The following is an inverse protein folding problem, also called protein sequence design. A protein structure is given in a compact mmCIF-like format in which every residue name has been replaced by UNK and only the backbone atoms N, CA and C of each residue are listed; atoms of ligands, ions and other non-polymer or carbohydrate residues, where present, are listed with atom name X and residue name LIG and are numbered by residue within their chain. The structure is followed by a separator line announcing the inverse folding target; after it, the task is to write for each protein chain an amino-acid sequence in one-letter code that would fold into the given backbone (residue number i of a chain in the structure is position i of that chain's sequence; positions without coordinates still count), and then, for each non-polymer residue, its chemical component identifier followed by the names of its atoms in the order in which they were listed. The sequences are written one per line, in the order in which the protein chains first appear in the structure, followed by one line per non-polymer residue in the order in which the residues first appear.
data_IF_671323094874
#
_entry.id   IF_671323094874
#
_cell.length_a   1.000
_cell.length_b   1.000
_cell.length_c   1.000
_cell.angle_alpha   90.00
_cell.angle_beta   90.00
_cell.angle_gamma   90.00
#
_symmetry.space_group_name_H-M   'P 1'
#
loop_
_entity.id
_entity.type
_entity.pdbx_description
1 polymer ?
#
# COMPACT_ATOMS: atom_id res chain seq x y z
N UNK A 1 -49.09 -55.72 -12.96
CA UNK A 1 -50.22 -55.52 -13.66
C UNK A 1 -51.04 -54.13 -12.88
N UNK A 2 -50.28 -53.22 -14.41
CA UNK A 2 -51.82 -52.62 -15.58
C UNK A 2 -52.22 -51.48 -14.54
N UNK A 3 -52.17 -50.10 -14.33
CA UNK A 3 -52.09 -49.42 -15.74
C UNK A 3 -53.83 -49.04 -15.61
N UNK A 4 -54.46 -47.87 -15.43
CA UNK A 4 -54.80 -47.00 -16.17
C UNK A 4 -55.20 -45.51 -15.33
N UNK A 5 -54.79 -44.47 -16.09
CA UNK A 5 -55.31 -43.04 -15.98
C UNK A 5 -56.56 -42.93 -16.95
N UNK A 6 -57.33 -42.24 -15.65
CA UNK A 6 -58.05 -41.14 -16.91
C UNK A 6 -58.89 -40.12 -15.90
N UNK A 7 -58.53 -38.75 -17.07
CA UNK A 7 -59.13 -37.24 -16.65
C UNK A 7 -60.08 -36.66 -16.82
N UNK A 8 -60.55 -35.45 -16.01
CA UNK A 8 -61.03 -34.49 -16.55
C UNK A 8 -60.99 -33.74 -14.90
N UNK A 9 -60.18 -32.37 -15.58
CA UNK A 9 -60.81 -31.23 -16.16
C UNK A 9 -61.37 -30.01 -15.48
N UNK A 10 -60.94 -28.79 -15.65
CA UNK A 10 -61.45 -27.42 -15.13
C UNK A 10 -61.38 -27.12 -13.75
N UNK A 11 -60.77 -25.91 -13.59
CA UNK A 11 -61.42 -24.35 -13.35
C UNK A 11 -60.06 -23.02 -13.10
N UNK A 12 -59.83 -22.02 -13.71
CA UNK A 12 -59.57 -21.05 -13.94
C UNK A 12 -59.57 -20.58 -12.39
N UNK A 13 -58.44 -19.37 -12.24
CA UNK A 13 -58.80 -18.27 -11.44
C UNK A 13 -57.36 -17.57 -12.06
N UNK A 14 -57.95 -16.62 -12.09
CA UNK A 14 -56.63 -15.05 -12.33
C UNK A 14 -56.59 -14.39 -11.06
N UNK A 15 -55.03 -14.80 -10.93
CA UNK A 15 -54.36 -13.76 -9.94
C UNK A 15 -53.06 -13.00 -10.87
N UNK A 16 -53.56 -11.39 -10.98
CA UNK A 16 -52.23 -10.89 -11.36
C UNK A 16 -51.35 -10.31 -10.09
N UNK A 17 -50.19 -10.41 -9.77
CA UNK A 17 -48.98 -9.94 -9.51
C UNK A 17 -48.00 -10.73 -8.93
N UNK A 18 -46.46 -9.97 -8.81
CA UNK A 18 -46.18 -8.52 -9.24
C UNK A 18 -44.72 -9.32 -9.94
N UNK A 19 -44.52 -8.23 -10.77
CA UNK A 19 -42.45 -8.00 -10.71
C UNK A 19 -41.55 -8.32 -9.91
N UNK A 20 -40.87 -9.03 -10.39
CA UNK A 20 -39.84 -9.55 -9.51
C UNK A 20 -38.87 -8.57 -9.55
N UNK A 21 -38.26 -8.58 -8.26
CA UNK A 21 -37.65 -7.10 -8.38
C UNK A 21 -36.08 -7.72 -8.74
N UNK A 22 -34.95 -7.19 -8.85
CA UNK A 22 -33.59 -7.12 -9.13
C UNK A 22 -32.70 -7.40 -8.05
N UNK A 23 -32.44 -9.12 -8.22
CA UNK A 23 -31.38 -9.42 -7.49
C UNK A 23 -30.25 -8.30 -7.28
N UNK A 24 -30.31 -7.66 -6.16
CA UNK A 24 -29.41 -7.27 -5.30
C UNK A 24 -28.60 -8.30 -4.57
N UNK A 25 -27.87 -8.78 -5.62
CA UNK A 25 -26.36 -8.99 -5.13
C UNK A 25 -25.65 -8.00 -3.95
N UNK A 26 -25.85 -8.18 -2.90
CA UNK A 26 -25.01 -7.98 -2.18
C UNK A 26 -23.67 -7.93 -2.34
N UNK A 27 -22.75 -6.74 -2.53
CA UNK A 27 -21.71 -7.00 -3.04
C UNK A 27 -20.98 -7.64 -2.10
N UNK A 28 -20.06 -9.09 -2.66
CA UNK A 28 -19.19 -9.73 -2.04
C UNK A 28 -17.92 -8.80 -1.63
N UNK A 29 -17.67 -9.59 -0.27
CA UNK A 29 -16.29 -8.63 0.51
C UNK A 29 -15.73 -8.00 -0.34
N UNK A 30 -15.06 -7.12 -0.42
CA UNK A 30 -14.36 -6.24 -1.11
C UNK A 30 -13.03 -7.33 -0.75
N UNK A 31 -12.24 -7.13 -1.98
CA UNK A 31 -10.75 -7.57 -2.20
C UNK A 31 -9.78 -6.87 -1.61
N UNK A 32 -9.72 -7.08 -0.09
CA UNK A 32 -8.42 -6.94 0.49
C UNK A 32 -7.14 -7.69 0.38
N UNK A 33 -6.09 -6.79 -0.07
CA UNK A 33 -4.88 -7.54 -0.51
C UNK A 33 -3.39 -6.60 0.38
N UNK A 34 -3.47 -7.35 1.92
CA UNK A 34 -2.01 -6.44 2.31
C UNK A 34 -0.86 -6.88 2.09
N UNK A 35 -0.49 -5.97 1.06
CA UNK A 35 0.65 -6.37 -0.43
C UNK A 35 1.85 -6.31 0.55
N UNK A 36 2.04 -5.22 1.14
CA UNK A 36 3.03 -4.88 2.01
C UNK A 36 3.61 -6.25 3.34
N UNK A 37 2.77 -6.14 4.03
CA UNK A 37 2.93 -7.26 4.76
C UNK A 37 2.97 -8.81 4.49
N UNK A 38 2.21 -9.18 3.15
CA UNK A 38 2.83 -10.30 2.11
C UNK A 38 4.14 -10.37 1.72
N UNK A 39 4.67 -9.19 1.19
CA UNK A 39 6.11 -9.24 0.44
C UNK A 39 7.40 -9.33 1.50
N UNK A 40 7.01 -8.64 3.23
CA UNK A 40 7.90 -8.95 3.83
C UNK A 40 7.92 -9.88 3.99
N UNK A 41 6.70 -10.64 4.41
CA UNK A 41 6.89 -12.33 4.96
C UNK A 41 7.54 -13.18 3.33
N UNK A 42 7.06 -12.95 2.47
CA UNK A 42 7.90 -13.72 1.52
C UNK A 42 9.16 -13.24 1.14
N UNK A 43 9.89 -12.86 1.38
CA UNK A 43 11.13 -11.97 1.42
C UNK A 43 12.02 -12.24 2.39
N UNK A 44 11.60 -12.20 3.61
CA UNK A 44 12.50 -12.96 5.20
C UNK A 44 11.99 -14.75 4.84
N UNK A 45 11.17 -15.10 4.42
CA UNK A 45 10.71 -16.49 4.41
C UNK A 45 12.02 -17.23 3.08
N UNK A 46 12.13 -16.69 2.66
CA UNK A 46 12.33 -17.41 1.22
C UNK A 46 13.84 -16.80 0.76
N UNK A 47 14.39 -16.11 1.61
CA UNK A 47 16.44 -16.11 1.52
C UNK A 47 16.49 -14.06 1.59
N UNK A 48 15.75 -13.27 1.99
CA UNK A 48 15.96 -11.94 2.11
C UNK A 48 16.99 -11.50 3.57
N UNK A 49 16.39 -12.40 4.40
CA UNK A 49 16.83 -12.60 5.40
C UNK A 49 18.34 -12.60 5.62
N UNK A 50 19.29 -13.52 4.62
CA UNK A 50 21.14 -13.31 4.61
C UNK A 50 20.70 -12.51 3.23
N UNK A 51 20.44 -11.95 2.64
CA UNK A 51 20.55 -10.83 1.37
C UNK A 51 20.69 -12.27 0.03
N UNK A 52 20.02 -13.13 -0.12
CA UNK A 52 20.26 -14.10 -1.13
C UNK A 52 18.78 -13.66 -2.03
N UNK A 53 19.19 -13.22 -2.78
CA UNK A 53 17.81 -12.65 -4.13
C UNK A 53 17.90 -13.99 -5.25
N UNK A 54 19.19 -14.95 -4.98
CA UNK A 54 19.02 -16.05 -5.78
C UNK A 54 17.80 -16.54 -5.57
N UNK A 55 17.98 -17.20 -4.25
CA UNK A 55 17.18 -18.32 -4.03
C UNK A 55 15.61 -17.19 -3.57
N UNK A 56 15.13 -16.13 -3.77
CA UNK A 56 14.23 -15.66 -3.70
C UNK A 56 13.44 -15.72 -5.42
N UNK A 57 14.24 -14.83 -5.94
CA UNK A 57 13.97 -15.66 -7.03
C UNK A 57 13.41 -16.65 -8.03
N UNK A 58 14.60 -17.71 -7.44
CA UNK A 58 14.00 -19.19 -7.66
C UNK A 58 12.52 -19.38 -6.55
N UNK A 59 12.48 -19.09 -5.48
CA UNK A 59 11.21 -19.15 -5.27
C UNK A 59 9.95 -18.54 -5.53
N UNK A 60 10.25 -17.65 -5.99
CA UNK A 60 9.02 -16.82 -6.74
C UNK A 60 8.97 -17.17 -8.14
N UNK A 61 9.57 -18.31 -9.17
CA UNK A 61 9.31 -19.01 -10.29
C UNK A 61 8.78 -19.87 -10.02
N UNK A 62 9.13 -20.73 -9.09
CA UNK A 62 7.87 -22.17 -8.85
C UNK A 62 6.62 -21.64 -8.47
N UNK A 63 6.69 -20.67 -7.26
CA UNK A 63 5.31 -19.98 -6.72
C UNK A 63 4.48 -19.11 -8.30
N UNK A 64 5.08 -18.73 -8.93
CA UNK A 64 4.02 -18.25 -10.26
C UNK A 64 3.83 -19.15 -10.98
N UNK A 65 4.69 -20.27 -11.36
CA UNK A 65 4.07 -21.53 -11.92
C UNK A 65 2.99 -22.33 -11.33
N UNK A 66 2.74 -22.41 -9.91
CA UNK A 66 1.93 -23.12 -8.90
C UNK A 66 0.65 -21.75 -9.39
N UNK A 67 1.12 -20.73 -8.85
CA UNK A 67 -0.48 -20.08 -9.49
C UNK A 67 -1.11 -20.24 -10.57
N UNK A 68 -0.46 -20.21 -11.64
CA UNK A 68 -0.56 -20.21 -12.75
C UNK A 68 -1.69 -21.64 -13.67
N UNK A 69 -0.67 -22.62 -12.60
CA UNK A 69 -1.74 -24.02 -13.01
C UNK A 69 -2.69 -23.43 -11.74
N UNK A 70 -3.40 -23.07 -10.80
CA UNK A 70 -4.16 -23.08 -9.85
C UNK A 70 -5.11 -21.96 -10.88
N UNK A 71 -4.76 -20.49 -11.50
CA UNK A 71 -5.79 -20.17 -11.97
C UNK A 71 -6.12 -20.52 -13.52
N UNK A 72 -5.60 -21.87 -13.85
CA UNK A 72 -5.77 -22.18 -15.45
C UNK A 72 -5.36 -21.38 -16.52
N UNK A 73 -4.48 -20.91 -15.93
CA UNK A 73 -3.80 -20.01 -16.68
C UNK A 73 -2.13 -20.32 -17.64
N UNK A 74 -1.97 -21.73 -17.62
CA UNK A 74 -1.12 -22.41 -17.97
C UNK A 74 -0.87 -22.08 -19.74
N UNK A 75 0.05 -21.91 -19.91
CA UNK A 75 0.34 -22.11 -21.43
C UNK A 75 0.09 -23.38 -22.15
N UNK A 76 -0.94 -23.66 -23.06
CA UNK A 76 -1.13 -24.91 -23.52
C UNK A 76 0.62 -25.80 -24.11
N UNK A 77 0.80 -26.59 -23.79
CA UNK A 77 2.14 -27.12 -24.47
C UNK A 77 1.40 -27.94 -25.75
N UNK A 78 1.36 -26.85 -27.14
CA UNK A 78 1.77 -26.80 -28.52
C UNK A 78 2.21 -26.20 -29.44
N UNK A 79 2.24 -26.58 -30.30
CA UNK A 79 3.65 -26.23 -31.69
C UNK A 79 3.60 -24.87 -31.53
N UNK A 80 2.56 -24.08 -30.97
CA UNK A 80 2.33 -22.07 -31.25
C UNK A 80 2.17 -21.60 -29.37
N UNK A 81 3.03 -20.79 -29.04
CA UNK A 81 2.92 -20.06 -27.77
C UNK A 81 1.76 -19.18 -27.72
N UNK A 82 0.77 -19.59 -27.10
CA UNK A 82 -0.77 -18.56 -27.01
C UNK A 82 -0.23 -18.10 -25.66
N UNK A 83 -0.09 -16.94 -26.06
CA UNK A 83 0.35 -15.42 -24.78
C UNK A 83 -1.42 -15.54 -23.91
N UNK A 84 -1.49 -16.16 -23.12
CA UNK A 84 -2.70 -15.73 -22.03
C UNK A 84 -2.29 -14.54 -21.42
N UNK A 85 -3.21 -13.16 -21.59
CA UNK A 85 -3.27 -12.65 -21.33
C UNK A 85 -3.97 -12.20 -19.73
N UNK A 86 -3.36 -13.17 -18.41
CA UNK A 86 -3.95 -13.62 -17.36
C UNK A 86 -3.61 -12.21 -16.18
N UNK A 87 -3.10 -11.18 -16.66
CA UNK A 87 -3.18 -9.82 -15.99
C UNK A 87 -3.97 -8.66 -16.89
N UNK A 88 -4.82 -8.74 -17.86
CA UNK A 88 -5.79 -7.70 -18.18
C UNK A 88 -7.16 -8.64 -17.99
N UNK A 89 -7.92 -7.09 -17.62
CA UNK A 89 -9.07 -7.03 -17.63
C UNK A 89 -10.10 -8.03 -18.82
N UNK A 90 -9.41 -7.69 -19.98
CA UNK A 90 -9.88 -8.38 -21.03
C UNK A 90 -9.96 -9.54 -20.93
N UNK A 91 -8.78 -10.65 -20.14
CA UNK A 91 -8.82 -12.30 -20.05
C UNK A 91 -9.75 -12.81 -19.21
N UNK A 92 -10.56 -11.84 -18.13
CA UNK A 92 -11.61 -12.22 -17.37
C UNK A 92 -12.97 -11.83 -18.01
N UNK A 93 -12.94 -12.25 -19.35
CA UNK A 93 -14.04 -12.04 -19.89
C UNK A 93 -15.47 -10.85 -19.66
N UNK A 94 -15.00 -10.00 -19.51
CA UNK A 94 -15.72 -8.81 -19.32
C UNK A 94 -16.57 -9.28 -17.92
N UNK A 95 -16.14 -10.04 -17.20
CA UNK A 95 -17.03 -9.91 -15.35
C UNK A 95 -16.30 -9.29 -14.83
N UNK A 96 -15.70 -7.69 -14.06
CA UNK A 96 -15.30 -7.64 -12.82
C UNK A 96 -15.70 -8.44 -11.84
N UNK A 97 -16.37 -8.95 -11.41
CA UNK A 97 -16.93 -10.01 -10.27
C UNK A 97 -15.78 -11.26 -10.55
N UNK A 98 -15.31 -11.48 -11.46
CA UNK A 98 -14.10 -12.51 -11.61
C UNK A 98 -13.09 -12.30 -10.71
N UNK A 99 -12.62 -11.27 -10.76
CA UNK A 99 -11.22 -10.62 -10.33
C UNK A 99 -10.89 -11.32 -8.96
N UNK A 100 -10.44 -12.35 -8.89
CA UNK A 100 -9.99 -12.78 -7.36
C UNK A 100 -8.60 -12.62 -7.07
N UNK A 101 -8.00 -12.63 -5.68
CA UNK A 101 -7.20 -12.43 -5.22
C UNK A 101 -5.74 -12.79 -5.61
N UNK A 102 -5.58 -14.06 -6.23
CA UNK A 102 -4.68 -14.81 -7.33
C UNK A 102 -4.34 -14.12 -8.39
N UNK A 103 -5.21 -13.18 -8.94
CA UNK A 103 -4.76 -12.78 -9.74
C UNK A 103 -3.60 -11.22 -9.75
N UNK A 104 -4.19 -10.44 -8.80
CA UNK A 104 -3.33 -9.73 -8.20
C UNK A 104 -1.88 -9.92 -8.02
N UNK A 105 -2.35 -11.08 -7.10
CA UNK A 105 -0.90 -12.02 -6.44
C UNK A 105 -0.22 -12.57 -8.06
N UNK A 106 -0.72 -12.90 -9.33
CA UNK A 106 0.16 -12.78 -9.67
C UNK A 106 1.01 -12.25 -10.81
N UNK A 107 0.23 -10.51 -11.12
CA UNK A 107 1.05 -9.89 -11.71
C UNK A 107 1.90 -8.98 -10.61
N UNK A 108 1.59 -9.08 -9.55
CA UNK A 108 2.59 -8.54 -7.75
C UNK A 108 3.98 -9.61 -8.30
N UNK A 109 3.84 -11.02 -8.35
CA UNK A 109 4.78 -11.98 -8.21
C UNK A 109 5.68 -11.58 -9.13
N UNK A 110 4.88 -11.37 -10.62
CA UNK A 110 6.05 -10.89 -11.45
C UNK A 110 6.59 -9.94 -11.97
N UNK A 111 6.10 -8.58 -10.85
CA UNK A 111 7.06 -7.69 -10.74
C UNK A 111 7.76 -7.78 -10.10
N UNK A 112 7.74 -8.56 -8.70
CA UNK A 112 8.75 -8.84 -7.61
C UNK A 112 9.84 -10.27 -8.06
N UNK A 113 9.68 -11.17 -8.80
CA UNK A 113 10.64 -11.70 -9.43
C UNK A 113 11.69 -10.99 -10.60
N UNK A 114 10.99 -10.17 -11.14
CA UNK A 114 11.99 -9.12 -12.03
C UNK A 114 12.80 -8.08 -11.38
N UNK A 115 12.01 -7.63 -10.43
CA UNK A 115 13.49 -6.59 -9.25
C UNK A 115 13.94 -7.80 -8.69
N UNK A 116 13.63 -8.67 -7.82
CA UNK A 116 14.59 -9.96 -7.23
C UNK A 116 15.38 -10.16 -8.52
N UNK A 117 15.38 -10.23 -9.29
CA UNK A 117 16.75 -10.46 -10.96
C UNK A 117 17.64 -9.49 -10.98
N UNK A 118 16.61 -8.28 -11.23
CA UNK A 118 17.64 -6.80 -10.83
C UNK A 118 18.74 -6.74 -9.62
N UNK A 119 18.38 -6.92 -8.15
CA UNK A 119 18.81 -7.00 -7.27
C UNK A 119 20.24 -8.24 -7.18
N UNK A 120 19.64 -9.44 -7.61
CA UNK A 120 20.69 -10.33 -7.90
C UNK A 120 22.10 -10.08 -8.99
N UNK A 121 21.55 -9.66 -9.78
CA UNK A 121 22.62 -8.76 -10.91
C UNK A 121 23.29 -7.63 -10.21
N UNK A 122 23.09 -6.73 -9.92
CA UNK A 122 23.70 -5.62 -8.90
C UNK A 122 24.41 -6.46 -7.51
N UNK A 123 24.05 -7.39 -6.93
CA UNK A 123 25.21 -8.38 -5.76
C UNK A 123 26.15 -8.63 -6.24
N UNK A 124 26.04 -9.38 -7.26
CA UNK A 124 26.87 -10.05 -8.40
C UNK A 124 28.14 -9.13 -9.01
N UNK A 125 27.40 -8.12 -9.50
CA UNK A 125 27.96 -7.12 -9.54
C UNK A 125 29.18 -6.00 -8.44
N UNK A 126 28.55 -6.17 -7.41
CA UNK A 126 29.08 -5.49 -6.16
C UNK A 126 30.33 -6.12 -5.67
N UNK A 127 31.01 -7.31 -6.24
CA UNK A 127 32.49 -7.47 -5.80
C UNK A 127 33.32 -6.61 -7.32
N UNK A 128 33.32 -6.05 -7.94
CA UNK A 128 34.04 -5.04 -9.62
C UNK A 128 33.95 -4.23 -9.24
N UNK A 129 35.01 -3.54 -8.79
CA UNK A 129 35.32 -1.66 -8.82
C UNK A 129 34.69 -1.05 -9.90
N UNK A 130 34.17 -1.45 -10.83
CA UNK A 130 33.02 -1.01 -11.45
C UNK A 130 31.89 -1.97 -12.31
N UNK A 131 30.76 -1.86 -12.66
CA UNK A 131 29.80 -2.82 -12.98
C UNK A 131 29.81 -2.16 -14.40
N UNK A 132 30.11 -3.63 -14.96
CA UNK A 132 30.23 -3.12 -16.42
C UNK A 132 29.04 -3.23 -17.04
N UNK A 133 29.23 -2.42 -18.20
CA UNK A 133 27.85 -1.71 -18.94
C UNK A 133 26.95 -3.12 -20.00
N UNK A 134 26.82 -3.72 -20.18
CA UNK A 134 26.34 -5.04 -20.16
C UNK A 134 25.45 -5.47 -18.79
N UNK A 135 26.32 -5.50 -17.72
CA UNK A 135 25.22 -5.96 -16.15
C UNK A 135 24.21 -4.65 -16.01
N UNK A 136 24.74 -3.45 -16.67
CA UNK A 136 23.89 -2.21 -16.38
C UNK A 136 22.57 -2.76 -16.74
N UNK A 137 23.03 -2.57 -18.08
CA UNK A 137 22.30 -2.57 -19.49
C UNK A 137 21.37 -4.06 -18.87
N UNK A 138 21.23 -4.95 -18.49
CA UNK A 138 20.64 -6.28 -18.60
C UNK A 138 19.87 -5.98 -16.96
N UNK A 139 20.23 -5.09 -16.11
CA UNK A 139 19.57 -4.96 -14.79
C UNK A 139 18.54 -4.01 -15.05
N UNK A 140 18.73 -2.62 -16.13
CA UNK A 140 17.66 -2.02 -16.60
C UNK A 140 17.10 -2.23 -17.15
N UNK A 141 17.07 -3.24 -17.83
CA UNK A 141 16.27 -4.56 -18.74
C UNK A 141 15.17 -4.84 -18.05
N UNK A 142 15.78 -5.35 -16.78
CA UNK A 142 15.02 -5.88 -15.55
C UNK A 142 14.04 -5.16 -14.56
N UNK A 143 14.65 -4.11 -14.50
CA UNK A 143 13.68 -3.07 -13.41
C UNK A 143 12.45 -2.47 -14.08
N UNK A 144 13.06 -1.73 -15.49
CA UNK A 144 11.98 -1.55 -16.18
C UNK A 144 10.90 -2.17 -16.63
N UNK A 145 11.40 -3.96 -16.69
CA UNK A 145 10.43 -5.35 -16.49
C UNK A 145 9.31 -5.08 -15.47
N UNK A 146 9.88 -5.37 -14.27
CA UNK A 146 9.38 -4.85 -12.52
C UNK A 146 8.28 -3.90 -12.58
N UNK A 147 8.61 -2.41 -13.45
CA UNK A 147 7.89 -0.88 -13.22
C UNK A 147 6.71 -1.28 -14.04
N UNK A 148 6.91 -1.55 -15.36
CA UNK A 148 6.02 -2.40 -16.53
C UNK A 148 4.45 -3.13 -15.58
N UNK A 149 5.31 -4.25 -14.89
CA UNK A 149 4.08 -5.01 -14.09
C UNK A 149 3.33 -4.60 -13.05
N UNK A 150 4.44 -3.84 -11.96
CA UNK A 150 4.06 -2.55 -10.87
C UNK A 150 2.85 -1.56 -11.78
N UNK A 151 2.73 -0.62 -12.77
CA UNK A 151 1.87 0.09 -13.07
C UNK A 151 0.87 -0.87 -13.73
N UNK A 152 0.88 -1.99 -14.17
CA UNK A 152 -0.18 -2.89 -14.92
C UNK A 152 -1.01 -3.44 -13.69
N UNK A 153 -0.46 -3.91 -12.25
CA UNK A 153 -1.44 -4.00 -10.78
C UNK A 153 -1.82 -2.73 -10.75
N UNK A 154 -1.22 -1.49 -10.65
CA UNK A 154 -2.40 -0.20 -10.76
C UNK A 154 -2.90 -0.35 -11.60
N UNK A 155 -2.99 -0.43 -12.65
CA UNK A 155 -4.22 0.22 -13.93
C UNK A 155 -5.51 -1.18 -13.37
N UNK A 156 -5.33 -2.50 -12.95
CA UNK A 156 -5.75 -3.44 -12.84
C UNK A 156 -6.80 -3.11 -11.68
N UNK A 157 -6.13 -2.13 -10.43
CA UNK A 157 -6.45 -1.99 -9.40
C UNK A 157 -7.83 -1.17 -9.58
N UNK A 158 -7.39 0.48 -10.53
CA UNK A 158 -7.88 1.39 -10.71
C UNK A 158 -9.14 1.06 -11.73
N UNK A 159 -9.27 -0.07 -12.40
CA UNK A 159 -10.03 -0.26 -13.28
C UNK A 159 -11.17 -1.16 -12.37
N UNK A 160 -10.70 -1.82 -11.45
CA UNK A 160 -11.25 -2.47 -10.10
C UNK A 160 -11.60 -2.17 -9.09
N UNK A 161 -12.22 -0.76 -9.06
CA UNK A 161 -11.72 0.03 -7.72
C UNK A 161 -13.23 -0.50 -6.88
N UNK A 162 -14.79 -0.62 -7.67
CA UNK A 162 -15.80 -1.27 -7.33
C UNK A 162 -15.06 -2.55 -6.24
N UNK A 163 -14.32 -2.91 -6.03
CA UNK A 163 -14.12 -4.29 -5.85
C UNK A 163 -13.04 -4.67 -5.38
N UNK A 164 -12.25 -3.77 -5.03
CA UNK A 164 -11.07 -3.47 -4.03
C UNK A 164 -10.50 -2.75 -3.21
N UNK A 165 -10.48 -2.95 -1.98
CA UNK A 165 -10.52 -1.74 -0.81
C UNK A 165 -9.28 -0.79 -0.89
N UNK A 166 -9.80 0.33 -0.40
CA UNK A 166 -9.06 1.69 -0.95
C UNK A 166 -7.82 1.43 -0.55
N UNK A 167 -7.54 0.86 1.18
CA UNK A 167 -6.33 0.39 1.44
C UNK A 167 -5.19 -0.19 0.68
N UNK A 168 -5.86 -0.94 0.33
CA UNK A 168 -5.18 -1.88 -1.07
C UNK A 168 -4.65 -1.49 -2.43
N UNK A 169 -5.94 -0.13 -2.85
CA UNK A 169 -5.41 0.68 -3.88
C UNK A 169 -4.40 1.93 -3.45
N UNK A 170 -3.88 2.23 -2.27
CA UNK A 170 -3.09 2.77 -1.84
C UNK A 170 -1.51 2.55 -1.60
N UNK A 171 -1.61 0.96 -1.05
CA UNK A 171 -0.54 0.39 -1.23
C UNK A 171 -0.16 -0.42 -2.48
N UNK A 172 -1.04 -0.48 -3.34
CA UNK A 172 -0.60 -0.85 -5.14
C UNK A 172 -0.12 0.56 -4.93
N UNK A 173 -0.44 1.53 -4.91
CA UNK A 173 0.05 2.97 -5.84
C UNK A 173 1.52 3.25 -5.23
N UNK A 174 1.64 2.91 -3.82
CA UNK A 174 3.19 3.32 -3.02
C UNK A 174 4.17 1.99 -3.46
N UNK A 175 3.64 0.84 -3.82
CA UNK A 175 4.26 -0.36 -4.23
C UNK A 175 5.24 0.24 -5.68
N UNK A 176 3.52 0.78 -6.87
CA UNK A 176 4.30 1.05 -7.90
C UNK A 176 4.88 2.52 -8.13
N UNK A 177 4.77 3.10 -7.81
CA UNK A 177 5.54 4.45 -7.54
C UNK A 177 6.97 4.23 -7.01
N UNK A 178 7.23 3.06 -5.57
CA UNK A 178 8.76 2.37 -5.43
C UNK A 178 9.17 1.96 -7.14
N UNK A 179 8.55 0.74 -7.43
CA UNK A 179 9.29 0.26 -8.77
C UNK A 179 9.45 0.99 -9.64
N UNK A 180 8.76 2.66 -10.17
CA UNK A 180 8.55 3.11 -11.47
C UNK A 180 10.10 4.05 -10.74
N UNK A 181 10.56 4.60 -9.26
CA UNK A 181 11.35 5.16 -9.08
C UNK A 181 13.08 4.44 -9.38
N UNK A 182 12.49 3.38 -8.96
CA UNK A 182 13.46 2.40 -8.70
C UNK A 182 14.77 2.34 -10.04
N UNK A 183 13.53 2.32 -11.58
CA UNK A 183 13.76 1.98 -13.10
C UNK A 183 14.77 3.52 -13.03
N UNK A 184 14.00 5.16 -12.40
CA UNK A 184 14.46 6.42 -13.12
C UNK A 184 15.60 6.85 -12.18
N UNK A 185 15.99 6.06 -10.98
CA UNK A 185 17.27 5.89 -10.44
C UNK A 185 18.03 5.74 -11.57
N UNK A 186 18.30 3.97 -11.87
CA UNK A 186 19.34 3.18 -12.49
C UNK A 186 19.06 4.04 -13.97
N UNK A 187 18.52 4.73 -14.15
CA UNK A 187 18.38 6.31 -15.65
C UNK A 187 18.92 7.23 -15.33
N UNK A 188 19.32 7.43 -13.85
CA UNK A 188 19.72 8.36 -13.79
C UNK A 188 18.38 9.96 -13.68
N UNK A 189 17.53 9.24 -14.07
CA UNK A 189 16.60 10.48 -13.87
C UNK A 189 15.52 11.03 -12.70
N UNK A 190 17.32 11.43 -11.61
CA UNK A 190 17.02 11.97 -10.52
C UNK A 190 15.22 12.72 -10.27
N UNK A 191 14.85 13.94 -11.06
CA UNK A 191 13.56 14.41 -10.70
C UNK A 191 12.85 14.00 -10.61
N UNK A 192 12.47 12.85 -11.60
CA UNK A 192 11.34 12.05 -11.79
C UNK A 192 11.11 10.99 -10.79
N UNK A 193 12.46 10.39 -10.38
CA UNK A 193 12.62 9.19 -9.21
C UNK A 193 12.11 10.26 -8.01
N UNK A 194 12.80 11.66 -8.34
CA UNK A 194 12.42 11.91 -6.75
C UNK A 194 10.43 12.26 -6.14
N UNK A 195 10.30 12.80 -7.34
CA UNK A 195 8.68 12.84 -7.47
C UNK A 195 7.83 11.49 -7.09
N UNK A 196 8.02 10.72 -7.61
CA UNK A 196 7.78 9.20 -7.33
C UNK A 196 7.99 8.75 -5.88
N UNK A 197 9.16 9.01 -5.60
CA UNK A 197 9.29 8.44 -3.86
C UNK A 197 8.49 8.77 -3.11
N UNK A 198 8.58 10.79 -2.94
CA UNK A 198 7.86 11.26 -1.92
C UNK A 198 6.60 10.78 -2.09
N UNK A 199 5.89 10.93 -3.12
CA UNK A 199 4.39 10.65 -2.99
C UNK A 199 4.40 9.22 -2.11
N UNK A 200 5.20 7.93 -3.00
CA UNK A 200 5.34 6.72 -2.06
C UNK A 200 5.59 6.61 -0.49
N UNK A 201 6.05 7.30 -0.16
CA UNK A 201 6.74 7.90 1.15
C UNK A 201 5.68 8.59 2.02
N UNK A 202 5.22 9.37 1.43
CA UNK A 202 4.13 10.29 1.85
C UNK A 202 2.39 9.19 2.20
N UNK A 203 2.20 8.14 1.12
CA UNK A 203 1.63 6.90 1.35
C UNK A 203 1.33 6.11 2.57
N UNK A 204 2.94 5.99 2.50
CA UNK A 204 3.56 4.62 3.60
C UNK A 204 3.51 5.47 4.84
N UNK A 205 3.93 6.37 5.08
CA UNK A 205 3.94 7.14 6.28
C UNK A 205 2.44 7.20 6.89
N UNK A 206 1.72 7.78 6.18
CA UNK A 206 -0.47 7.78 6.22
C UNK A 206 -0.37 6.51 6.58
N UNK A 207 0.18 5.30 5.92
CA UNK A 207 -0.78 3.74 6.04
C UNK A 207 -0.05 3.66 7.68
N UNK A 208 1.18 3.78 7.90
CA UNK A 208 1.69 3.40 9.02
C UNK A 208 1.22 4.02 10.45
N UNK A 209 0.67 5.44 10.44
CA UNK A 209 -0.06 5.94 11.07
C UNK A 209 -1.25 5.58 11.87
N UNK A 210 -2.01 4.61 10.67
CA UNK A 210 -2.96 3.87 10.86
C UNK A 210 -3.08 2.84 11.41
N UNK A 211 -2.26 2.11 11.13
CA UNK A 211 -2.21 0.75 11.35
C UNK A 211 -2.01 0.20 12.74
N UNK A 212 -1.90 -1.26 13.34
CA UNK A 212 -1.59 -1.45 14.11
C UNK A 212 0.26 -1.61 15.06
N UNK A 213 0.23 -1.64 15.98
CA UNK A 213 1.89 -1.37 15.73
C UNK A 213 2.77 -2.48 14.94
N UNK A 214 2.61 -3.53 15.02
CA UNK A 214 3.13 -4.55 14.14
C UNK A 214 2.99 -4.05 12.70
N UNK A 215 1.86 -3.19 12.00
CA UNK A 215 2.12 -2.52 10.44
C UNK A 215 2.20 -1.32 10.80
N UNK A 216 2.68 -0.64 11.75
CA UNK A 216 3.29 0.45 11.87
C UNK A 216 4.93 0.61 11.79
N UNK A 217 5.38 -0.62 12.56
CA UNK A 217 6.75 -0.37 12.46
C UNK A 217 7.12 -1.22 10.60
N UNK A 218 6.33 -2.33 10.28
CA UNK A 218 6.38 -2.70 8.76
C UNK A 218 6.41 -1.61 7.88
N UNK A 219 5.35 -0.07 7.87
CA UNK A 219 5.25 0.66 6.86
C UNK A 219 6.67 1.85 7.26
N UNK A 220 6.55 1.89 8.72
CA UNK A 220 7.79 2.89 8.76
C UNK A 220 9.27 2.55 8.17
N UNK A 221 9.13 1.05 8.67
CA UNK A 221 10.59 0.76 7.95
C UNK A 221 10.71 0.79 6.66
N UNK A 222 9.44 0.46 5.79
CA UNK A 222 9.85 0.52 4.23
C UNK A 222 10.00 2.00 3.92
N UNK A 223 8.91 2.99 4.73
CA UNK A 223 9.15 4.66 4.49
C UNK A 223 10.74 5.09 4.23
N UNK A 224 10.98 4.43 5.90
CA UNK A 224 12.66 4.53 5.62
C UNK A 224 13.47 4.29 4.55
N UNK A 225 13.45 2.69 4.07
CA UNK A 225 14.23 2.62 2.97
C UNK A 225 13.81 3.72 1.63
N UNK A 226 12.66 4.07 1.29
CA UNK A 226 12.19 4.90 0.31
C UNK A 226 12.70 6.48 0.58
N UNK A 227 12.82 6.59 1.84
CA UNK A 227 13.71 7.81 2.26
C UNK A 227 15.45 8.18 1.64
N UNK A 228 15.76 6.69 2.04
CA UNK A 228 16.93 6.69 2.11
C UNK A 228 17.37 7.36 0.54
N UNK A 229 16.79 6.20 -0.37
CA UNK A 229 16.61 6.42 -1.72
C UNK A 229 16.66 7.89 -1.97
N UNK A 230 15.57 8.92 -1.30
CA UNK A 230 14.96 10.00 -1.99
C UNK A 230 15.93 10.76 -1.75
N UNK A 231 16.63 10.54 -0.80
CA UNK A 231 17.86 11.50 -0.25
C UNK A 231 19.09 11.41 -1.35
N UNK A 232 19.55 10.57 -1.93
CA UNK A 232 20.10 10.05 -2.75
C UNK A 232 19.90 10.74 -3.93
N UNK A 233 18.53 10.83 -4.31
CA UNK A 233 18.36 11.42 -5.77
C UNK A 233 18.28 13.12 -5.47
N UNK A 234 18.13 13.53 -4.55
CA UNK A 234 18.18 14.72 -3.73
C UNK A 234 19.65 15.04 -4.00
N UNK A 235 20.60 14.29 -3.73
CA UNK A 235 21.96 14.63 -3.35
C UNK A 235 22.65 14.77 -4.84
N UNK A 236 22.24 13.89 -5.90
CA UNK A 236 22.72 13.63 -7.14
C UNK A 236 22.01 15.04 -7.76
N UNK A 237 20.78 15.79 -7.38
CA UNK A 237 20.06 16.71 -8.05
C UNK A 237 20.87 18.24 -7.66
N UNK A 238 21.87 18.33 -6.57
CA UNK A 238 22.37 19.49 -6.16
C UNK A 238 21.20 20.23 -5.52
N UNK A 239 20.00 19.96 -5.36
CA UNK A 239 18.91 20.46 -4.61
C UNK A 239 19.72 20.51 -3.15
N UNK A 240 20.53 21.65 -2.71
CA UNK A 240 21.26 21.72 -1.22
C UNK A 240 20.76 21.52 -0.10
N UNK A 241 19.56 20.87 0.69
CA UNK A 241 20.09 20.98 2.03
C UNK A 241 19.23 19.49 2.56
N UNK A 242 19.45 18.78 3.28
CA UNK A 242 19.43 17.60 3.93
C UNK A 242 18.29 17.34 4.86
N UNK A 243 18.28 18.94 5.37
CA UNK A 243 17.19 19.61 6.39
C UNK A 243 15.72 19.58 5.08
N UNK A 244 15.76 20.09 3.60
CA UNK A 244 14.93 19.94 2.91
C UNK A 244 13.94 18.98 2.70
N UNK A 245 14.44 17.90 3.39
CA UNK A 245 14.05 16.69 2.84
C UNK A 245 13.26 16.14 4.35
N UNK A 246 12.40 17.62 5.38
CA UNK A 246 11.30 17.57 5.94
C UNK A 246 10.11 17.73 5.00
N UNK A 247 9.91 16.36 4.60
CA UNK A 247 8.63 16.37 3.66
C UNK A 247 7.50 16.83 5.35
N UNK A 248 7.60 17.55 5.53
CA UNK A 248 6.61 18.81 6.67
C UNK A 248 5.43 18.46 5.62
N UNK A 249 4.91 17.38 6.06
CA UNK A 249 3.08 17.89 6.14
C UNK A 249 2.85 19.23 6.67
N UNK A 250 2.86 20.10 5.12
CA UNK A 250 2.55 21.65 5.59
C UNK A 250 1.60 21.61 6.92
N UNK A 251 1.49 22.64 7.58
CA UNK A 251 0.31 22.26 8.98
C UNK A 251 -1.47 22.58 8.46
N UNK A 252 -1.29 22.53 7.17
CA UNK A 252 -2.45 23.16 6.66
C UNK A 252 -3.04 21.23 5.61
N UNK A 253 -2.11 20.35 6.14
CA UNK A 253 -2.52 18.85 5.33
C UNK A 253 -2.88 19.43 3.52
N UNK A 254 -1.95 19.96 3.26
CA UNK A 254 -2.16 20.13 1.22
C UNK A 254 -0.70 19.74 1.22
N UNK A 255 -0.18 18.46 0.47
CA UNK A 255 0.77 18.07 0.28
C UNK A 255 1.04 18.70 -0.85
N UNK A 256 1.92 19.83 -1.60
CA UNK A 256 1.32 19.91 -3.06
C UNK A 256 2.14 19.20 -3.80
N UNK A 257 2.46 18.25 -4.04
CA UNK A 257 3.63 16.71 -4.79
C UNK A 257 2.41 15.94 -4.72
N UNK A 258 1.18 15.68 -4.03
CA UNK A 258 -0.08 14.78 -4.00
C UNK A 258 -0.81 15.03 -5.13
N UNK A 259 -1.06 14.02 -5.78
CA UNK A 259 -2.64 14.27 -6.46
C UNK A 259 -3.61 14.12 -6.16
N UNK A 260 -4.69 14.95 -6.00
CA UNK A 260 -5.43 15.60 -5.33
C UNK A 260 -6.72 14.49 -5.01
N UNK A 261 -6.97 13.71 -6.21
CA UNK A 261 -7.95 11.89 -6.47
C UNK A 261 -7.12 11.41 -4.99
N UNK A 262 -5.86 11.29 -4.43
CA UNK A 262 -5.21 10.29 -3.65
C UNK A 262 -5.41 11.19 -2.22
N UNK A 263 -5.36 11.78 -1.93
CA UNK A 263 -5.41 12.38 -0.78
C UNK A 263 -6.82 12.80 -0.46
N UNK A 264 -7.58 12.10 -1.34
CA UNK A 264 -9.29 11.71 -1.11
C UNK A 264 -9.13 9.97 -0.78
N UNK A 265 -8.80 9.32 -0.98
CA UNK A 265 -8.39 8.01 -1.12
C UNK A 265 -7.68 7.68 0.38
N UNK A 266 -6.45 8.70 0.64
CA UNK A 266 -6.12 8.55 2.27
C UNK A 266 -7.23 9.18 2.92
N UNK A 267 -7.83 9.94 2.72
CA UNK A 267 -9.41 10.69 3.92
C UNK A 267 -10.43 9.52 4.36
N UNK A 268 -10.48 8.81 2.82
CA UNK A 268 -11.60 7.70 2.94
C UNK A 268 -11.01 6.57 3.59
N UNK A 269 -9.36 6.15 3.61
CA UNK A 269 -9.00 5.23 4.64
C UNK A 269 -8.87 5.75 5.99
N UNK A 270 -8.66 6.83 6.15
CA UNK A 270 -8.47 7.25 7.94
C UNK A 270 -9.82 7.16 8.41
N UNK A 271 -10.94 7.70 7.49
CA UNK A 271 -12.43 7.43 7.86
C UNK A 271 -12.86 6.28 8.34
N UNK A 272 -12.46 5.01 7.73
CA UNK A 272 -12.68 3.88 7.50
C UNK A 272 -11.89 3.29 8.84
N UNK A 273 -10.78 3.84 8.84
CA UNK A 273 -10.12 3.72 10.39
C UNK A 273 -10.71 3.70 11.77
N UNK A 274 -10.65 4.97 11.68
CA UNK A 274 -11.85 5.38 12.51
C UNK A 274 -12.93 5.16 13.15
N UNK A 275 -14.04 4.81 11.69
CA UNK A 275 -15.27 3.56 11.89
C UNK A 275 -14.64 2.57 12.71
N UNK A 276 -13.63 1.43 12.58
CA UNK A 276 -13.17 0.68 13.41
C UNK A 276 -13.07 0.83 14.71
N UNK A 277 -12.08 1.89 14.75
CA UNK A 277 -11.55 2.29 16.36
C UNK A 277 -13.09 2.67 16.92
N UNK A 278 -14.23 3.58 16.36
CA UNK A 278 -15.48 3.39 16.73
C UNK A 278 -15.89 1.98 17.89
N UNK A 279 -15.71 0.65 16.40
CA UNK A 279 -16.27 -0.26 17.05
C UNK A 279 -15.54 -0.88 18.31
N UNK A 280 -14.33 -0.82 18.33
CA UNK A 280 -13.94 -1.18 19.63
C UNK A 280 -13.82 -0.36 20.95
N UNK A 281 -14.22 1.05 20.41
CA UNK A 281 -14.74 1.89 21.74
C UNK A 281 -16.01 1.49 22.00
N UNK A 282 -16.46 0.29 22.68
CA UNK A 282 -17.80 0.04 23.54
C UNK A 282 -18.09 0.49 24.73
N UNK A 283 -16.90 0.75 25.57
CA UNK A 283 -17.15 1.01 26.72
C UNK A 283 -16.06 2.43 27.13
N UNK A 284 -16.69 3.56 27.56
CA UNK A 284 -15.63 4.74 28.08
C UNK A 284 -15.83 4.98 29.57
N UNK A 285 -14.82 5.63 30.38
CA UNK A 285 -14.57 5.81 32.18
C UNK A 285 -14.88 7.33 31.70
N UNK A 286 -16.01 7.86 32.58
CA UNK A 286 -16.31 8.84 32.98
C UNK A 286 -16.96 8.99 34.22
N UNK A 287 -15.92 9.91 34.76
CA UNK A 287 -15.28 10.03 36.80
C UNK A 287 -15.73 9.35 37.71
N UNK A 288 -14.78 8.08 36.77
CA UNK A 288 -14.47 7.01 37.72
C UNK A 288 -15.77 5.74 37.26
N UNK A 289 -16.62 6.30 36.26
CA UNK A 289 -17.97 5.06 36.31
C UNK A 289 -17.41 4.52 34.67
N UNK A 290 -18.00 3.54 34.68
CA UNK A 290 -17.64 2.44 33.14
C UNK A 290 -19.06 3.02 32.42
N UNK A 291 -18.96 3.76 31.07
CA UNK A 291 -20.40 4.02 30.62
C UNK A 291 -20.63 2.92 29.00
N UNK A 292 -21.49 2.67 29.02
CA UNK A 292 -21.80 1.68 27.64
C UNK A 292 -21.71 2.72 26.63
N UNK A 293 -21.32 3.22 25.48
CA UNK A 293 -21.52 4.14 24.09
C UNK A 293 -22.00 3.42 23.21
N UNK A 294 -23.87 3.31 22.84
CA UNK A 294 -24.16 2.72 21.99
C UNK A 294 -24.22 3.07 20.63
N UNK A 295 -24.45 4.37 20.61
CA UNK A 295 -24.42 5.07 19.42
C UNK A 295 -22.93 5.53 18.66
N UNK A 296 -22.94 5.23 17.51
CA UNK A 296 -21.54 4.91 16.69
C UNK A 296 -21.64 5.96 16.35
N UNK A 297 -22.30 7.31 16.27
CA UNK A 297 -21.69 8.87 15.86
C UNK A 297 -21.24 9.32 17.18
N UNK A 298 -21.80 9.09 18.57
CA UNK A 298 -21.29 9.62 19.98
C UNK A 298 -19.61 8.63 19.98
N UNK A 299 -19.28 7.52 19.60
CA UNK A 299 -17.98 6.70 19.67
C UNK A 299 -17.05 7.30 18.56
N UNK A 300 -17.49 8.20 17.57
CA UNK A 300 -16.65 9.03 16.29
C UNK A 300 -16.52 10.04 17.11
N UNK A 301 -17.26 11.06 17.59
CA UNK A 301 -17.51 11.96 17.97
C UNK A 301 -15.80 11.98 19.55
N UNK A 302 -16.44 11.24 20.40
CA UNK A 302 -15.12 10.70 20.95
C UNK A 302 -13.76 10.50 21.07
N UNK A 303 -13.28 9.62 19.76
CA UNK A 303 -12.40 9.59 19.35
C UNK A 303 -12.04 10.56 18.55
N UNK A 304 -12.13 11.54 17.62
CA UNK A 304 -12.23 13.09 17.39
C UNK A 304 -11.72 13.85 18.45
N UNK A 305 -12.18 13.78 20.01
CA UNK A 305 -11.80 14.08 21.26
C UNK A 305 -11.02 14.14 21.70
N UNK A 306 -10.29 12.22 21.79
CA UNK A 306 -9.30 11.84 22.17
C UNK A 306 -8.12 12.66 21.33
N UNK A 307 -8.33 12.39 19.73
CA UNK A 307 -6.93 12.95 18.67
C UNK A 307 -7.12 14.07 19.39
N UNK A 308 -7.68 15.39 19.69
CA UNK A 308 -7.77 16.57 19.28
C UNK A 308 -7.44 16.78 20.79
N UNK A 309 -7.68 15.98 21.97
CA UNK A 309 -6.54 16.03 23.25
C UNK A 309 -5.36 15.71 22.97
N UNK A 310 -4.81 14.66 22.73
CA UNK A 310 -3.53 14.17 22.08
C UNK A 310 -2.98 15.28 21.67
N UNK A 311 -3.23 16.01 20.18
CA UNK A 311 -2.41 16.52 19.50
C UNK A 311 -2.52 18.09 20.03
N UNK A 312 -3.20 18.67 21.22
CA UNK A 312 -2.85 19.33 22.21
C UNK A 312 -2.21 19.31 23.18
N UNK A 313 -1.95 18.22 23.39
CA UNK A 313 -0.51 17.88 24.60
C UNK A 313 0.39 18.08 23.90
N UNK A 314 0.33 17.39 22.60
CA UNK A 314 1.70 16.62 22.14
C UNK A 314 2.50 18.62 21.71
N UNK A 315 1.46 19.26 21.30
CA UNK A 315 1.66 20.86 20.96
C UNK A 315 2.20 21.84 21.60
N UNK A 316 1.62 21.33 23.23
CA UNK A 316 2.22 22.14 24.02
C UNK A 316 3.38 21.84 25.00
N UNK A 317 3.78 20.30 24.48
CA UNK A 317 4.72 19.98 25.16
C UNK A 317 6.27 20.06 24.05
N UNK A 318 5.56 20.46 22.66
CA UNK A 318 6.59 21.03 21.88
C UNK A 318 6.89 22.66 22.16
N UNK A 319 6.02 23.65 22.46
CA UNK A 319 5.90 25.01 22.55
C UNK A 319 6.79 24.67 24.14
N UNK A 320 6.84 23.96 25.19
CA UNK A 320 7.24 23.78 26.25
C UNK A 320 8.86 23.67 25.94
N UNK A 321 8.92 22.75 24.86
CA UNK A 321 10.64 22.54 24.71
C UNK A 321 11.58 23.39 24.05
N UNK A 322 10.35 24.55 23.06
CA UNK A 322 10.67 25.65 22.45
C UNK A 322 11.24 27.07 23.87
N UNK A 323 10.49 26.62 24.75
CA UNK A 323 10.85 27.56 25.68
C UNK A 323 12.29 27.70 26.13
N UNK A 324 12.48 26.29 26.58
CA UNK A 324 13.77 26.02 27.22
C UNK A 324 15.16 26.40 26.32
N UNK A 325 14.97 25.90 24.92
CA UNK A 325 16.28 26.34 23.96
C UNK A 325 16.67 27.79 23.77
N UNK A 326 15.16 29.06 23.42
CA UNK A 326 15.14 30.17 23.82
C UNK A 326 16.15 30.78 25.42
N UNK A 327 15.93 29.87 26.87
CA UNK A 327 16.03 30.76 27.82
C UNK A 327 17.83 30.59 28.18
N UNK A 328 18.92 29.62 27.22
CA UNK A 328 20.46 29.11 27.83
C UNK A 328 20.96 30.62 27.41
N UNK A 329 20.83 31.19 26.27
CA UNK A 329 21.51 32.18 25.56
C UNK A 329 21.63 34.09 25.97
N UNK A 330 21.97 33.83 27.38
CA UNK A 330 21.70 35.40 27.69
C UNK A 330 21.84 35.47 29.47
N UNK A 331 23.24 35.57 30.00
CA UNK A 331 22.99 35.61 31.59
C UNK A 331 24.48 35.78 32.31
N UNK A 332 25.57 36.26 31.21
CA UNK A 332 26.78 36.34 31.65
C UNK A 332 27.06 37.83 32.60
N UNK A 333 25.91 37.47 33.86
CA UNK A 333 26.12 38.35 35.02
C UNK A 333 27.30 37.97 35.82
N UNK A 334 28.74 38.31 36.06
CA UNK A 334 29.37 38.74 36.73
C UNK A 334 28.81 39.11 38.85
N UNK A 335 29.20 38.23 39.65
CA UNK A 335 29.49 38.89 40.91
C UNK A 335 30.32 38.59 41.58
N UNK A 336 31.19 39.44 42.10
CA UNK A 336 32.19 38.70 43.05
C UNK A 336 31.52 39.00 44.37
N UNK A 337 32.23 38.24 45.23
CA UNK A 337 31.63 37.86 46.66
C UNK A 337 32.40 38.62 47.76
N UNK A 338 31.44 38.97 48.90
CA UNK A 338 31.78 39.55 49.94
C UNK A 338 33.03 39.28 50.49
N UNK A 339 33.86 39.89 50.80
CA UNK A 339 34.75 40.29 51.94
C UNK A 339 34.52 41.36 53.13
N UNK A 340 35.14 40.77 54.46
CA UNK A 340 34.91 40.84 55.84
C UNK A 340 33.85 41.20 56.42
#
# INVERSE_FOLDING_TARGET
MAADNHVHEDESNDAVTPLGAPSSSVPSSLLDLPLHHMLRTLQLQHGLRHGDYQRYRHYLNRRLARLRKGVNATHRGGKAFESKNVHSLAYLEGDPSALKKEHLLLVLLNAERAWAFAMHLQQDAAGNQHMPSYVRSHLLRRLRRAGVWAARLLGLVEDASDQVTERTSLEVQAYAGWMGAAVDVEQEEWGHALVKLRTAHSILSQLGELGSLEEQDLFLSKADEVLQSARYCQYNLGEGSFEDLNLDVDTNGATKNIPEALVEKLNAVKEASRAAAATGLETVEWGGRQLHVSSKEVRLALIKLEEARTALDSWLRSMAGAKVKQGVGGGGGKSPTPLS
#
